data_IF_411146154383
#
_entry.id   IF_411146154383
#
_cell.length_a   1.000
_cell.length_b   1.000
_cell.length_c   1.000
_cell.angle_alpha   90.00
_cell.angle_beta   90.00
_cell.angle_gamma   90.00
#
_symmetry.space_group_name_H-M   'P 1'
#
loop_
_entity.id
_entity.type
_entity.pdbx_description
1 polymer ?
#
# COMPACT_ATOMS: atom_id res chain seq x y z
N UNK A 1 -3.84 33.57 -18.74
CA UNK A 1 -2.48 32.18 -19.06
C UNK A 1 -3.17 31.54 -18.03
N UNK A 2 -3.58 29.76 -18.78
CA UNK A 2 -4.44 29.13 -18.01
C UNK A 2 -3.27 28.56 -17.15
N UNK A 3 -4.10 28.23 -16.36
CA UNK A 3 -2.98 27.49 -14.86
C UNK A 3 -3.53 25.74 -15.57
N UNK A 4 -2.35 25.33 -15.40
CA UNK A 4 -2.37 23.32 -15.92
C UNK A 4 -3.49 23.03 -14.25
N UNK A 5 -4.45 22.36 -14.72
CA UNK A 5 -5.05 21.50 -14.06
C UNK A 5 -4.15 20.25 -13.20
N UNK A 6 -3.68 20.51 -12.01
CA UNK A 6 -3.05 19.47 -11.58
C UNK A 6 -3.57 18.08 -11.51
N UNK A 7 -3.66 17.25 -12.58
CA UNK A 7 -4.56 15.86 -12.81
C UNK A 7 -3.70 14.85 -11.80
N UNK A 8 -4.82 14.06 -11.11
CA UNK A 8 -4.32 13.46 -9.65
C UNK A 8 -3.57 12.40 -10.39
N UNK A 9 -2.34 12.02 -10.09
CA UNK A 9 -1.15 11.49 -10.73
C UNK A 9 -1.52 10.05 -10.13
N UNK A 10 -2.08 9.38 -10.80
CA UNK A 10 -2.24 7.82 -10.44
C UNK A 10 -1.52 6.61 -10.87
N UNK A 11 0.43 7.47 -11.17
CA UNK A 11 1.12 6.77 -12.09
C UNK A 11 2.04 5.78 -10.47
N UNK A 12 1.25 5.63 -9.44
CA UNK A 12 2.41 4.21 -8.90
C UNK A 12 1.98 3.17 -9.26
N UNK A 13 2.54 2.63 -10.20
CA UNK A 13 2.19 1.43 -10.49
C UNK A 13 2.34 0.24 -9.31
N UNK A 14 1.23 0.27 -8.95
CA UNK A 14 0.61 -0.94 -7.62
C UNK A 14 1.98 -1.16 -6.83
N UNK A 15 1.99 -2.24 -5.58
CA UNK A 15 2.55 -2.50 -4.85
C UNK A 15 3.68 -3.55 -4.94
N UNK A 16 5.09 -3.70 -5.18
CA UNK A 16 5.74 -4.77 -5.32
C UNK A 16 5.30 -6.06 -4.66
N UNK A 17 5.59 -6.96 -5.62
CA UNK A 17 4.67 -8.78 -5.01
C UNK A 17 5.33 -9.01 -3.96
N UNK A 18 4.53 -9.50 -3.37
CA UNK A 18 5.35 -9.68 -1.92
C UNK A 18 4.85 -11.44 -1.83
N UNK A 19 5.46 -12.47 -2.04
CA UNK A 19 5.11 -13.53 -1.95
C UNK A 19 4.40 -14.27 -0.16
N UNK A 20 3.08 -14.67 -0.52
CA UNK A 20 2.32 -15.06 0.37
C UNK A 20 2.22 -16.52 0.66
N UNK A 21 2.97 -17.36 -0.81
CA UNK A 21 2.64 -18.92 -0.20
C UNK A 21 3.87 -19.28 -1.22
N UNK A 22 5.31 -20.04 -0.49
CA UNK A 22 6.31 -20.06 -0.95
C UNK A 22 6.38 -21.91 -1.58
N UNK A 23 6.50 -21.88 -2.72
CA UNK A 23 6.46 -23.35 -3.38
C UNK A 23 6.87 -24.59 -2.61
N UNK A 24 7.77 -24.37 -1.90
CA UNK A 24 8.65 -25.68 -1.19
C UNK A 24 7.57 -26.12 -0.20
N UNK A 25 7.03 -25.27 0.49
CA UNK A 25 6.13 -25.61 1.46
C UNK A 25 4.57 -26.51 1.00
N UNK A 26 4.06 -25.49 -0.01
CA UNK A 26 3.14 -26.13 -0.60
C UNK A 26 3.37 -27.57 -1.99
N UNK A 27 3.97 -28.00 -1.89
CA UNK A 27 4.40 -29.03 -3.08
C UNK A 27 4.64 -28.68 -4.15
N UNK A 28 4.82 -27.04 -4.63
CA UNK A 28 5.16 -26.72 -5.91
C UNK A 28 4.43 -25.66 -6.02
N UNK A 29 3.59 -24.80 -5.34
CA UNK A 29 2.55 -24.00 -5.84
C UNK A 29 2.97 -22.25 -4.65
N UNK A 30 3.39 -22.12 -5.72
CA UNK A 30 4.04 -20.50 -5.15
C UNK A 30 2.52 -19.41 -5.48
N UNK A 31 2.24 -18.14 -4.97
CA UNK A 31 1.53 -17.46 -4.82
C UNK A 31 2.19 -15.77 -4.47
N UNK A 32 2.48 -14.97 -5.15
CA UNK A 32 2.63 -13.37 -4.92
C UNK A 32 1.81 -12.37 -5.02
N UNK A 33 1.03 -11.83 -4.01
CA UNK A 33 0.34 -11.05 -3.93
C UNK A 33 1.06 -9.54 -4.47
N UNK A 34 -0.06 -8.78 -5.30
CA UNK A 34 0.31 -7.32 -5.66
C UNK A 34 -0.88 -6.53 -4.98
N UNK A 35 -0.96 -5.50 -4.51
CA UNK A 35 -1.99 -4.46 -3.45
C UNK A 35 -2.11 -3.70 -4.72
N UNK A 36 -3.05 -3.44 -5.61
CA UNK A 36 -3.92 -3.01 -6.55
C UNK A 36 -4.43 -1.71 -6.24
N UNK A 37 -3.53 -0.08 -6.93
CA UNK A 37 -4.06 0.91 -6.29
C UNK A 37 -5.00 1.50 -7.13
N UNK A 38 -5.81 0.60 -7.91
CA UNK A 38 -6.97 1.64 -8.54
C UNK A 38 -8.02 1.44 -7.72
N UNK A 39 -9.20 1.94 -8.31
CA UNK A 39 -10.28 2.00 -7.86
C UNK A 39 -11.27 0.39 -7.95
N UNK A 40 -11.74 0.01 -6.82
CA UNK A 40 -12.17 -1.47 -6.79
C UNK A 40 -14.05 -0.91 -7.10
N UNK A 41 -14.13 -2.17 -8.06
CA UNK A 41 -15.81 -2.10 -8.46
C UNK A 41 -16.72 -2.53 -6.85
N UNK A 42 -16.05 -2.85 -5.90
CA UNK A 42 -16.49 -2.88 -4.55
C UNK A 42 -16.83 -1.31 -3.71
N UNK A 43 -16.12 -0.73 -4.39
CA UNK A 43 -16.30 0.91 -3.55
C UNK A 43 -14.85 1.09 -2.79
N UNK A 44 -14.63 2.50 -2.42
CA UNK A 44 -13.60 3.17 -1.78
C UNK A 44 -12.77 2.25 -0.59
N UNK A 45 -13.28 1.13 0.01
CA UNK A 45 -12.93 0.49 1.22
C UNK A 45 -12.18 -0.85 0.65
N UNK A 46 -12.47 -1.15 -0.37
CA UNK A 46 -11.95 -2.16 -1.15
C UNK A 46 -10.59 -2.18 -2.06
N UNK A 47 -9.67 -3.16 -1.81
CA UNK A 47 -8.43 -3.42 -2.24
C UNK A 47 -8.75 -4.29 -3.75
N UNK A 48 -8.29 -4.46 -4.76
CA UNK A 48 -7.97 -5.35 -5.48
C UNK A 48 -6.52 -5.56 -5.08
N UNK A 49 -6.39 -7.77 -4.85
CA UNK A 49 -5.46 -8.03 -4.57
C UNK A 49 -5.33 -9.21 -5.39
N UNK A 50 -4.46 -8.84 -6.96
CA UNK A 50 -3.83 -9.51 -7.70
C UNK A 50 -2.76 -10.91 -6.87
N UNK A 51 -3.23 -12.38 -6.72
CA UNK A 51 -2.42 -13.35 -6.93
C UNK A 51 -2.02 -13.84 -8.06
N UNK A 52 -0.26 -13.64 -8.42
CA UNK A 52 -0.20 -14.41 -9.53
C UNK A 52 0.38 -15.89 -8.56
N UNK A 53 -0.19 -17.06 -9.57
CA UNK A 53 -0.01 -18.47 -8.91
C UNK A 53 0.97 -18.78 -10.28
N UNK A 54 1.91 -19.66 -9.43
CA UNK A 54 2.89 -19.81 -10.52
C UNK A 54 3.01 -21.37 -9.61
N UNK A 55 3.21 -22.57 -10.53
CA UNK A 55 3.29 -24.13 -10.80
C UNK A 55 5.15 -24.55 -10.71
N UNK A 56 5.95 -24.61 -9.74
CA UNK A 56 7.36 -24.99 -9.64
C UNK A 56 7.57 -26.23 -9.86
N UNK A 57 6.46 -27.28 -10.40
CA UNK A 57 6.97 -28.59 -10.68
C UNK A 57 7.03 -28.68 -12.33
N UNK A 58 7.75 -29.69 -12.33
CA UNK A 58 7.76 -29.74 -14.14
C UNK A 58 6.77 -31.04 -14.30
N UNK A 59 6.22 -31.97 -13.53
CA UNK A 59 5.20 -33.09 -13.55
C UNK A 59 3.96 -33.27 -12.97
N UNK A 60 3.53 -31.82 -12.47
CA UNK A 60 2.47 -32.14 -11.33
C UNK A 60 1.46 -30.69 -11.97
N UNK A 61 0.30 -31.36 -12.41
CA UNK A 61 -1.00 -30.00 -12.54
C UNK A 61 -1.48 -29.82 -11.31
N UNK A 62 -2.06 -28.82 -11.23
CA UNK A 62 -2.84 -28.01 -10.11
C UNK A 62 -4.09 -27.97 -10.43
N UNK A 63 -5.30 -28.49 -10.29
CA UNK A 63 -6.62 -28.99 -10.71
C UNK A 63 -7.36 -27.82 -9.66
N UNK A 64 -8.54 -27.10 -9.77
CA UNK A 64 -9.79 -25.94 -9.30
C UNK A 64 -9.35 -25.17 -8.40
N UNK A 65 -8.11 -24.28 -8.35
CA UNK A 65 -7.38 -23.99 -7.53
C UNK A 65 -8.46 -22.60 -7.44
N UNK A 66 -8.80 -22.48 -6.02
CA UNK A 66 -10.04 -21.39 -5.38
C UNK A 66 -9.75 -20.73 -4.00
N UNK A 67 -10.32 -20.05 -3.84
CA UNK A 67 -11.00 -19.79 -2.40
C UNK A 67 -11.18 -20.83 -1.74
N UNK A 68 -10.58 -21.38 -0.12
CA UNK A 68 -11.28 -22.47 0.07
C UNK A 68 -11.95 -21.66 1.65
N UNK A 69 -11.36 -22.49 2.41
CA UNK A 69 -12.08 -21.76 3.84
C UNK A 69 -11.30 -20.31 4.21
N UNK A 70 -12.21 -19.72 5.04
CA UNK A 70 -11.75 -17.90 5.57
C UNK A 70 -12.02 -17.84 6.77
N UNK A 71 -10.94 -17.36 7.34
CA UNK A 71 -10.75 -16.78 8.52
C UNK A 71 -10.84 -15.14 9.04
N UNK A 72 -12.23 -15.11 8.35
CA UNK A 72 -12.17 -13.17 8.32
C UNK A 72 -13.02 -12.82 9.75
N UNK A 73 -11.88 -11.64 10.72
CA UNK A 73 -12.72 -10.99 11.25
C UNK A 73 -13.48 -9.82 11.64
N UNK A 74 -14.08 -9.09 12.25
CA UNK A 74 -14.07 -7.81 12.32
C UNK A 74 -14.91 -7.07 11.24
N UNK A 75 -14.43 -6.00 10.34
CA UNK A 75 -14.96 -5.89 9.16
C UNK A 75 -14.39 -6.30 7.74
N UNK A 76 -13.53 -7.64 8.41
CA UNK A 76 -12.97 -8.03 6.85
C UNK A 76 -14.05 -8.73 5.65
N UNK A 77 -13.81 -8.47 4.34
CA UNK A 77 -15.15 -9.14 3.60
C UNK A 77 -13.64 -9.60 2.18
N UNK A 78 -14.26 -10.72 2.06
CA UNK A 78 -13.62 -11.37 0.64
C UNK A 78 -14.54 -11.15 -0.78
N UNK A 79 -14.37 -10.77 -1.76
CA UNK A 79 -14.97 -11.15 -2.76
C UNK A 79 -14.18 -12.50 -3.79
N UNK A 80 -14.72 -13.48 -4.02
CA UNK A 80 -13.75 -14.56 -4.52
C UNK A 80 -13.40 -14.40 -5.82
N UNK A 81 -11.88 -14.90 -6.08
CA UNK A 81 -12.11 -15.22 -7.75
C UNK A 81 -12.82 -16.77 -8.18
N UNK A 82 -13.01 -16.63 -10.03
CA UNK A 82 -13.25 -17.66 -10.54
C UNK A 82 -12.35 -18.95 -10.35
N UNK A 83 -12.66 -19.79 -9.93
CA UNK A 83 -11.74 -21.28 -9.90
C UNK A 83 -10.91 -21.20 -11.16
N UNK A 84 -9.38 -21.79 -11.10
CA UNK A 84 -8.96 -21.15 -11.83
C UNK A 84 -8.49 -23.45 -12.12
N UNK A 85 -9.52 -23.69 -13.65
CA UNK A 85 -9.63 -25.40 -13.55
C UNK A 85 -8.12 -26.12 -13.45
N UNK A 86 -7.37 -25.14 -14.20
CA UNK A 86 -5.93 -26.37 -14.03
C UNK A 86 -4.58 -25.46 -14.21
N UNK A 87 -3.69 -25.66 -13.48
CA UNK A 87 -2.30 -24.78 -13.68
C UNK A 87 -1.06 -26.03 -14.25
N UNK A 88 -1.05 -26.47 -15.44
CA UNK A 88 0.02 -27.33 -15.59
C UNK A 88 1.64 -26.93 -15.24
N UNK A 89 2.70 -27.70 -15.84
CA UNK A 89 3.84 -27.54 -14.66
C UNK A 89 4.40 -26.97 -15.91
N UNK A 90 5.28 -25.68 -14.65
CA UNK A 90 5.75 -24.53 -15.26
C UNK A 90 4.81 -23.40 -15.02
N UNK A 91 3.32 -23.51 -15.53
CA UNK A 91 2.30 -22.37 -15.41
C UNK A 91 2.66 -21.43 -14.32
N UNK A 92 1.81 -20.21 -14.91
CA UNK A 92 1.48 -18.61 -14.63
C UNK A 92 0.39 -18.20 -14.50
N UNK A 93 -0.45 -18.13 -14.21
CA UNK A 93 -1.74 -17.46 -14.00
C UNK A 93 -1.74 -16.17 -12.95
N UNK A 94 -2.46 -15.26 -13.26
CA UNK A 94 -2.78 -14.08 -12.59
C UNK A 94 -4.52 -14.37 -11.79
N UNK A 95 -5.10 -14.06 -10.82
CA UNK A 95 -6.55 -13.90 -10.10
C UNK A 95 -6.41 -12.94 -9.56
N UNK A 96 -7.42 -12.04 -9.83
CA UNK A 96 -7.76 -10.95 -8.47
C UNK A 96 -9.12 -11.03 -7.74
N UNK A 97 -8.74 -10.94 -6.49
CA UNK A 97 -9.09 -11.13 -5.78
C UNK A 97 -9.88 -9.36 -4.71
N UNK A 98 -11.42 -9.37 -4.63
CA UNK A 98 -11.30 -8.06 -3.88
C UNK A 98 -11.91 -8.22 -2.64
N UNK A 99 -10.52 -7.42 -1.73
CA UNK A 99 -10.83 -7.57 -0.49
C UNK A 99 -11.11 -6.26 0.13
N UNK A 100 -11.57 -6.24 1.56
CA UNK A 100 -11.76 -5.04 2.64
C UNK A 100 -10.94 -5.57 3.66
N UNK A 101 -10.16 -4.67 3.83
CA UNK A 101 -9.33 -4.78 5.13
C UNK A 101 -9.51 -3.85 6.71
N UNK A 102 -9.52 -4.84 7.70
CA UNK A 102 -10.17 -3.66 9.07
C UNK A 102 -8.87 -3.03 9.67
N UNK A 103 -7.54 -3.37 8.49
CA UNK A 103 -6.18 -2.70 8.85
C UNK A 103 -5.43 -3.01 10.34
N UNK A 104 -6.18 -3.96 10.82
CA UNK A 104 -5.32 -4.26 12.55
C UNK A 104 -4.94 -5.65 12.35
N UNK A 105 -5.68 -6.60 11.68
CA UNK A 105 -5.01 -7.57 11.46
C UNK A 105 -5.17 -8.13 10.31
N UNK A 106 -4.18 -9.30 9.78
CA UNK A 106 -3.83 -10.16 8.74
C UNK A 106 -5.18 -10.76 8.62
N UNK A 107 -6.09 -10.89 6.98
CA UNK A 107 -6.69 -11.10 5.96
C UNK A 107 -6.64 -12.96 5.94
N UNK A 108 -7.02 -13.58 6.48
CA UNK A 108 -6.57 -14.90 6.28
C UNK A 108 -7.45 -16.03 5.45
N UNK A 109 -7.48 -16.64 4.68
CA UNK A 109 -8.40 -17.96 4.08
C UNK A 109 -7.29 -18.97 3.19
N UNK A 110 -7.88 -19.83 3.10
CA UNK A 110 -7.24 -21.07 2.19
C UNK A 110 -7.29 -21.21 0.88
N UNK A 111 -5.92 -21.26 -0.10
CA UNK A 111 -6.33 -21.40 -1.46
C UNK A 111 -5.96 -23.20 -1.38
N UNK A 112 -7.24 -23.44 -2.07
CA UNK A 112 -7.66 -24.99 -1.99
C UNK A 112 -7.40 -25.37 -3.83
N UNK A 113 -6.73 -26.72 -3.36
CA UNK A 113 -6.98 -27.50 -4.68
C UNK A 113 -7.49 -28.72 -4.55
N UNK A 114 -8.16 -29.42 -5.73
CA UNK A 114 -7.95 -30.72 -5.79
C UNK A 114 -6.89 -31.95 -4.58
N UNK A 115 -5.86 -31.68 -4.92
CA UNK A 115 -5.00 -31.73 -4.27
C UNK A 115 -4.50 -31.84 -2.63
N UNK A 116 -5.22 -30.58 -1.75
CA UNK A 116 -5.22 -30.15 -0.99
C UNK A 116 -5.38 -28.51 -0.84
N UNK A 117 -5.14 -27.97 0.73
CA UNK A 117 -5.30 -26.49 0.48
C UNK A 117 -4.11 -25.62 1.34
N UNK A 118 -3.70 -24.74 1.36
CA UNK A 118 -2.92 -23.83 1.82
C UNK A 118 -3.26 -22.33 2.56
N UNK A 119 -2.48 -22.16 3.94
CA UNK A 119 -2.98 -21.08 3.98
C UNK A 119 -2.18 -19.69 3.36
N UNK A 120 -3.05 -18.82 3.48
CA UNK A 120 -3.07 -17.93 2.51
C UNK A 120 -2.87 -16.58 3.79
N UNK A 121 -2.07 -15.46 3.97
CA UNK A 121 -2.06 -14.43 4.97
C UNK A 121 -1.88 -12.98 4.24
N UNK A 122 -2.63 -11.89 3.70
CA UNK A 122 -2.35 -11.05 3.44
C UNK A 122 -2.49 -9.69 4.33
N UNK A 123 -1.32 -9.27 4.60
CA UNK A 123 -1.15 -8.45 4.94
C UNK A 123 -0.50 -6.79 4.41
N UNK A 124 -1.36 -6.06 3.46
CA UNK A 124 -1.04 -5.08 3.11
C UNK A 124 0.03 -3.78 4.31
N UNK A 125 0.82 -3.43 3.66
CA UNK A 125 1.41 -2.41 4.63
C UNK A 125 0.02 -1.18 5.10
N UNK A 126 0.95 -0.03 6.27
CA UNK A 126 -0.05 1.09 6.28
C UNK A 126 -0.31 1.70 5.27
N UNK A 127 0.57 1.92 4.26
CA UNK A 127 0.71 2.52 3.07
C UNK A 127 -0.76 2.46 1.91
N UNK A 128 -1.05 0.96 1.97
CA UNK A 128 -2.15 0.31 1.01
C UNK A 128 -3.11 0.54 1.51
N UNK A 129 -3.18 0.83 2.94
CA UNK A 129 -4.70 0.55 3.54
C UNK A 129 -5.03 2.56 3.51
N UNK A 130 -4.33 3.02 3.02
CA UNK A 130 -4.63 4.62 2.43
C UNK A 130 -5.49 4.40 0.89
N UNK A 131 -6.32 5.54 0.85
CA UNK A 131 -6.29 5.67 -0.80
C UNK A 131 -6.21 7.50 -1.09
N UNK A 132 -5.82 8.17 -2.49
CA UNK A 132 -5.45 9.29 -2.60
C UNK A 132 -6.89 9.69 -2.03
N UNK A 133 -6.25 11.36 -1.99
CA UNK A 133 -7.41 12.63 -1.66
C UNK A 133 -8.68 12.23 -2.84
N UNK A 134 -9.38 12.55 -2.86
CA UNK A 134 -10.93 12.80 -3.79
C UNK A 134 -11.04 14.26 -4.41
N UNK A 135 -9.90 14.98 -3.76
CA UNK A 135 -10.31 16.50 -3.62
C UNK A 135 -8.63 16.90 -4.13
N UNK A 136 -8.43 17.85 -5.34
CA UNK A 136 -7.08 18.40 -5.35
C UNK A 136 -6.84 19.51 -4.41
N UNK A 137 -5.96 19.47 -3.28
CA UNK A 137 -5.55 19.90 -2.05
C UNK A 137 -4.66 21.40 -2.83
N UNK A 138 -4.92 22.58 -2.68
CA UNK A 138 -3.84 23.21 -2.54
C UNK A 138 -2.41 23.19 -1.15
N UNK A 139 -1.52 23.70 -1.50
CA UNK A 139 -0.43 23.59 0.00
C UNK A 139 -1.38 24.53 0.94
N UNK A 140 -2.17 26.04 0.51
CA UNK A 140 -2.70 26.38 1.76
C UNK A 140 -3.72 25.08 2.74
N UNK A 141 -4.69 24.91 1.62
CA UNK A 141 -5.93 23.95 2.17
C UNK A 141 -5.02 22.78 2.65
N UNK A 142 -3.96 22.56 2.55
CA UNK A 142 -3.40 21.18 3.22
C UNK A 142 -2.66 21.73 4.67
N UNK A 143 -2.03 22.91 5.18
CA UNK A 143 -1.59 23.36 5.99
C UNK A 143 -2.48 23.62 6.94
N UNK A 144 -3.96 24.38 6.56
CA UNK A 144 -4.81 24.58 7.56
C UNK A 144 -5.19 23.04 7.99
N UNK A 145 -5.88 22.31 7.22
CA UNK A 145 -5.73 20.97 7.80
C UNK A 145 -4.92 19.77 8.40
N UNK A 146 -3.71 20.46 8.55
CA UNK A 146 -2.70 19.75 9.48
C UNK A 146 -2.78 20.56 10.72
N UNK A 147 -3.30 22.11 10.25
CA UNK A 147 -3.49 22.44 12.09
C UNK A 147 -4.39 22.40 12.61
N UNK A 148 -5.52 21.46 11.75
CA UNK A 148 -6.99 21.36 12.72
C UNK A 148 -6.95 19.81 13.39
N UNK A 149 -5.63 19.18 12.69
CA UNK A 149 -5.44 17.86 13.21
C UNK A 149 -4.05 17.79 14.34
N UNK A 150 -3.57 18.64 15.05
CA UNK A 150 -2.25 18.99 15.69
C UNK A 150 -2.65 18.37 17.10
N UNK A 151 -1.60 18.37 17.77
CA UNK A 151 -1.69 17.71 19.18
C UNK A 151 -1.51 16.02 18.61
N UNK A 152 -2.57 15.62 19.26
CA UNK A 152 -2.41 13.70 20.10
C UNK A 152 -3.29 13.28 18.74
N UNK A 153 -3.39 14.05 17.52
CA UNK A 153 -3.64 13.15 16.16
C UNK A 153 -2.20 13.87 14.93
N UNK A 154 -1.33 14.08 15.73
CA UNK A 154 0.02 14.24 15.13
C UNK A 154 0.83 13.25 15.43
N UNK A 155 1.59 12.52 14.79
CA UNK A 155 2.79 11.94 14.82
C UNK A 155 4.12 12.72 14.11
N UNK A 156 5.37 12.54 14.91
CA UNK A 156 6.49 13.34 14.08
C UNK A 156 7.66 12.73 14.61
N UNK A 157 8.17 12.44 14.01
CA UNK A 157 9.77 11.86 13.94
C UNK A 157 10.77 11.64 12.94
N UNK A 158 12.43 11.88 13.46
CA UNK A 158 13.10 12.45 12.91
C UNK A 158 14.20 11.82 12.07
N UNK A 159 14.68 11.76 10.99
CA UNK A 159 15.99 10.59 10.22
C UNK A 159 17.30 11.67 9.60
N UNK A 160 18.08 10.52 9.90
CA UNK A 160 19.76 11.82 9.19
C UNK A 160 19.38 11.32 7.45
N UNK A 161 19.96 12.49 6.95
CA UNK A 161 19.98 12.74 5.44
C UNK A 161 21.41 12.38 5.34
N UNK A 162 21.95 11.08 4.69
CA UNK A 162 23.37 11.17 4.27
C UNK A 162 23.57 11.89 2.82
N UNK A 163 23.27 12.88 2.64
CA UNK A 163 23.77 13.58 1.77
C UNK A 163 22.69 14.25 0.81
N UNK A 164 22.94 15.52 -0.05
CA UNK A 164 21.80 15.83 -0.94
C UNK A 164 21.86 14.87 -2.09
N UNK A 165 22.20 14.29 -2.65
CA UNK A 165 22.59 13.29 -3.50
C UNK A 165 21.68 11.91 -3.67
N UNK A 166 21.24 11.85 -2.49
CA UNK A 166 19.99 10.89 -1.68
C UNK A 166 19.16 11.37 -1.63
N UNK A 167 18.50 12.90 -1.90
CA UNK A 167 17.35 13.41 -1.56
C UNK A 167 16.42 13.12 -3.19
N UNK A 168 17.19 12.95 -4.38
CA UNK A 168 16.35 12.23 -5.19
C UNK A 168 15.54 11.04 -5.61
N UNK A 169 16.26 10.23 -4.88
CA UNK A 169 15.10 8.93 -4.36
C UNK A 169 14.01 9.14 -3.71
N UNK A 170 13.96 9.60 -2.69
CA UNK A 170 13.02 9.81 -1.59
C UNK A 170 11.48 10.32 -2.01
N UNK A 171 11.43 10.80 -3.05
CA UNK A 171 10.12 10.87 -3.88
C UNK A 171 9.65 9.58 -4.66
N UNK A 172 10.38 9.07 -5.10
CA UNK A 172 10.00 7.40 -5.61
C UNK A 172 9.99 6.09 -4.50
N UNK A 173 10.38 6.57 -3.16
CA UNK A 173 10.75 5.90 -1.85
C UNK A 173 9.12 6.12 -1.71
N UNK A 174 8.78 7.29 -1.45
CA UNK A 174 7.56 8.11 -1.02
C UNK A 174 6.62 7.82 -1.88
N UNK A 175 6.12 7.91 -2.94
CA UNK A 175 5.30 7.47 -3.59
C UNK A 175 5.51 5.79 -3.24
N UNK A 176 6.46 4.88 -3.70
CA UNK A 176 6.32 3.77 -3.72
C UNK A 176 5.81 3.28 -2.53
N UNK A 177 5.23 4.10 -1.23
CA UNK A 177 5.30 3.36 0.34
C UNK A 177 4.07 3.76 0.54
N UNK A 178 3.25 5.12 0.22
CA UNK A 178 2.63 5.58 0.02
C UNK A 178 1.05 5.50 -1.10
N UNK A 179 -0.19 5.14 -0.96
CA UNK A 179 -1.15 5.20 -1.95
C UNK A 179 -1.72 6.37 -1.47
N UNK A 180 -1.59 7.57 -1.35
CA UNK A 180 -1.82 9.08 -1.23
C UNK A 180 -1.43 10.23 -2.32
N UNK A 181 -2.24 11.11 -2.56
CA UNK A 181 -2.17 12.28 -3.64
C UNK A 181 -1.21 13.07 -3.17
N UNK A 182 -0.26 13.54 -4.14
CA UNK A 182 1.28 14.36 -3.97
C UNK A 182 -0.20 16.01 -3.94
N UNK A 183 0.54 16.63 -2.92
CA UNK A 183 0.04 18.12 -3.18
C UNK A 183 0.95 19.24 -3.28
N UNK A 184 0.86 19.58 -4.11
CA UNK A 184 1.17 20.84 -4.93
C UNK A 184 2.29 19.84 -5.96
N UNK A 185 3.73 20.83 -6.25
CA UNK A 185 4.77 20.58 -7.19
C UNK A 185 6.57 20.58 -6.49
N UNK A 186 5.95 20.66 -5.42
CA UNK A 186 7.23 20.41 -4.39
C UNK A 186 7.42 18.91 -3.96
N UNK A 187 9.09 19.00 -4.09
CA UNK A 187 9.92 17.81 -3.82
C UNK A 187 10.53 18.22 -2.94
N UNK A 188 11.25 17.11 -1.96
CA UNK A 188 12.12 16.88 -0.83
C UNK A 188 13.32 17.49 -1.19
N UNK A 189 13.82 17.25 -3.02
CA UNK A 189 14.96 17.36 -3.84
C UNK A 189 15.20 18.81 -4.03
N UNK A 190 14.39 19.52 -4.71
CA UNK A 190 13.53 20.20 -5.13
C UNK A 190 13.36 21.43 -4.28
N UNK A 191 12.79 21.46 -3.19
CA UNK A 191 12.40 22.67 -1.78
C UNK A 191 12.33 21.93 -0.50
N UNK A 192 13.14 20.97 -0.34
CA UNK A 192 12.91 20.35 0.45
C UNK A 192 11.97 19.51 1.41
N UNK A 193 10.70 19.74 0.63
CA UNK A 193 9.14 19.42 1.51
C UNK A 193 8.42 19.09 0.16
N UNK A 194 7.98 17.05 0.87
CA UNK A 194 7.00 16.63 0.10
C UNK A 194 5.75 16.70 0.68
N UNK A 195 4.36 16.86 0.62
CA UNK A 195 3.31 17.07 1.13
C UNK A 195 2.44 15.84 0.39
N UNK A 196 1.77 14.63 0.60
CA UNK A 196 0.37 14.01 0.41
C UNK A 196 -0.85 14.18 1.43
N UNK A 197 -1.58 14.12 0.79
CA UNK A 197 -2.92 13.72 1.08
C UNK A 197 -3.70 12.54 0.79
N UNK A 198 -4.87 12.41 1.61
CA UNK A 198 -5.83 10.66 1.16
C UNK A 198 -6.40 10.52 2.72
N UNK A 199 -7.36 9.51 2.47
CA UNK A 199 -7.75 9.08 3.27
C UNK A 199 -7.47 7.46 3.75
N UNK A 200 -7.75 7.35 4.92
CA UNK A 200 -7.69 5.68 5.64
C UNK A 200 -8.77 5.25 4.71
N UNK A 201 -8.84 4.03 3.93
CA UNK A 201 -9.63 3.56 3.58
C UNK A 201 -10.77 2.88 4.55
N UNK A 202 -10.11 2.36 5.34
CA UNK A 202 -11.51 1.91 6.47
C UNK A 202 -11.72 2.77 7.49
N UNK A 203 -12.67 3.21 7.21
CA UNK A 203 -13.87 3.92 8.51
C UNK A 203 -13.08 5.81 7.61
N UNK A 204 -12.86 5.62 6.56
CA UNK A 204 -12.78 7.50 6.19
C UNK A 204 -11.94 8.14 6.63
N UNK A 205 -11.20 8.06 7.81
CA UNK A 205 -9.72 9.15 8.47
C UNK A 205 -9.16 9.95 7.39
N UNK A 206 -9.19 11.58 7.49
CA UNK A 206 -8.61 12.17 6.61
C UNK A 206 -6.85 11.71 7.01
N UNK A 207 -6.41 12.22 6.22
CA UNK A 207 -4.51 11.50 6.48
C UNK A 207 -3.81 12.28 5.70
N UNK A 208 -2.53 12.99 6.45
CA UNK A 208 -1.71 14.14 5.46
C UNK A 208 -0.32 13.51 5.92
N UNK A 209 0.71 13.82 5.47
CA UNK A 209 1.63 13.42 5.50
C UNK A 209 3.00 14.33 5.15
N UNK A 210 3.43 15.26 5.71
CA UNK A 210 4.92 16.00 5.51
C UNK A 210 6.15 15.41 5.54
N UNK A 211 6.87 15.46 4.48
CA UNK A 211 8.27 14.87 4.84
C UNK A 211 9.42 16.07 4.31
N UNK A 212 9.99 16.36 5.41
CA UNK A 212 10.97 17.78 4.84
C UNK A 212 12.50 17.15 5.20
N UNK A 213 13.61 17.29 4.98
CA UNK A 213 15.00 17.47 4.61
C UNK A 213 15.90 19.18 4.49
N UNK A 214 16.54 18.71 5.37
CA UNK A 214 17.72 19.66 5.12
C UNK A 214 18.94 19.35 4.73
N UNK A 215 19.14 18.86 3.89
CA UNK A 215 20.91 18.40 3.87
C UNK A 215 21.83 19.11 3.99
N UNK A 216 21.72 20.74 3.92
CA UNK A 216 23.12 21.50 5.16
C UNK A 216 23.25 20.99 6.20
N UNK A 217 21.78 20.64 6.89
CA UNK A 217 21.86 20.34 8.81
C UNK A 217 21.90 18.84 9.13
N UNK A 218 21.78 17.99 7.21
CA UNK A 218 22.31 16.46 7.66
C UNK A 218 20.98 15.52 8.35
N UNK A 219 20.10 16.83 8.74
CA UNK A 219 18.34 16.14 9.46
C UNK A 219 17.53 16.44 8.17
N UNK A 220 16.31 15.54 8.61
CA UNK A 220 14.81 15.12 8.35
C UNK A 220 13.88 15.12 9.03
N UNK A 221 12.83 15.51 8.43
CA UNK A 221 11.77 15.17 9.39
C UNK A 221 10.07 14.49 8.60
N UNK A 222 10.08 13.70 9.17
CA UNK A 222 8.37 13.27 8.96
C UNK A 222 7.28 13.65 10.09
N UNK A 223 6.01 14.15 9.34
CA UNK A 223 4.55 14.43 10.18
C UNK A 223 3.69 13.97 9.23
N UNK A 224 3.25 13.24 10.76
CA UNK A 224 1.72 12.62 9.84
C UNK A 224 0.43 12.78 10.47
N UNK A 225 -0.21 13.65 10.16
CA UNK A 225 -1.43 14.53 10.90
C UNK A 225 -2.66 13.38 10.44
N UNK A 226 -3.36 12.48 11.20
CA UNK A 226 -4.19 11.46 10.75
C UNK A 226 -5.56 11.67 12.02
N UNK A 227 -6.51 11.18 11.74
CA UNK A 227 -8.06 11.23 12.80
C UNK A 227 -7.62 10.07 13.65
N UNK A 228 -7.28 8.78 13.07
CA UNK A 228 -6.87 7.44 13.50
C UNK A 228 -5.32 7.76 13.84
N UNK A 229 -5.27 7.95 15.39
CA UNK A 229 -3.74 8.15 16.12
C UNK A 229 -3.09 6.50 16.31
N UNK A 230 -3.59 5.41 16.10
CA UNK A 230 -3.33 4.21 15.61
C UNK A 230 -2.75 4.33 14.11
N UNK A 231 -3.28 4.48 13.21
CA UNK A 231 -3.15 4.55 12.02
C UNK A 231 -2.18 5.31 11.89
N UNK A 232 -2.16 6.69 12.20
CA UNK A 232 -1.61 7.43 12.15
C UNK A 232 0.14 7.36 12.60
N UNK A 233 0.21 6.65 13.17
CA UNK A 233 1.35 6.16 14.00
C UNK A 233 1.93 4.70 13.31
N UNK A 234 0.97 3.96 13.38
CA UNK A 234 1.69 2.88 11.94
C UNK A 234 2.35 3.40 10.84
N UNK A 235 1.85 4.38 10.03
CA UNK A 235 1.76 4.93 8.77
C UNK A 235 3.01 5.96 8.74
N UNK A 236 3.78 6.46 9.91
CA UNK A 236 4.61 7.05 10.48
C UNK A 236 5.78 5.92 10.38
N UNK A 237 6.15 4.77 10.78
CA UNK A 237 6.52 3.81 11.12
C UNK A 237 7.12 3.76 9.45
N UNK A 238 5.96 3.14 8.55
CA UNK A 238 6.02 2.66 7.49
C UNK A 238 6.77 3.65 6.52
N UNK A 239 6.51 5.12 7.02
CA UNK A 239 7.25 6.21 6.13
C UNK A 239 8.56 6.22 6.43
N UNK A 240 8.88 6.00 7.68
CA UNK A 240 10.50 6.23 8.35
C UNK A 240 11.17 5.17 7.48
N UNK A 241 10.63 4.05 7.38
CA UNK A 241 11.07 2.39 7.04
C UNK A 241 11.99 2.99 5.82
N UNK A 242 10.86 3.38 4.92
CA UNK A 242 10.72 4.00 3.41
C UNK A 242 11.91 5.27 3.43
N UNK A 243 11.71 6.23 3.75
CA UNK A 243 12.80 7.08 4.05
C UNK A 243 14.38 6.62 4.37
N UNK A 244 14.28 5.88 5.23
CA UNK A 244 15.42 5.47 5.91
C UNK A 244 16.51 4.07 4.36
N UNK A 245 15.33 3.38 3.79
CA UNK A 245 16.01 2.81 3.03
C UNK A 245 16.10 3.73 1.63
N UNK A 246 16.21 4.77 1.44
CA UNK A 246 16.50 5.77 0.59
C UNK A 246 17.27 6.18 0.49
N UNK A 247 18.11 6.05 1.81
CA UNK A 247 19.00 7.09 2.29
C UNK A 247 20.34 6.25 2.42
#
# INVERSE_FOLDING_TARGET
GGGGAGGVDFSTPTAEPVEVLGHVGSGGLQVDAVYRREPSPKGADWIAVELRLSNRKDDVTFENIRVGSTALGGEQEIEVFEPVEELGPGGVVAVTLQAKFDGRVPLKFELATDSGAHPIRLSPTTGELCRPSDAVLTESDFDDKCRSLGGMQQHTTEFEVGGADKLGALDGALRAALNLSRVGSDTVAGTGIARFAGSVRNGGGAVYVTVSADAGAGTGSIKVNCDDVVFGGGLQDAVKAAVVAAM
#
